data_IF_663091197594
#
_entry.id   IF_663091197594
#
_cell.length_a   1.000
_cell.length_b   1.000
_cell.length_c   1.000
_cell.angle_alpha   90.00
_cell.angle_beta   90.00
_cell.angle_gamma   90.00
#
_symmetry.space_group_name_H-M   'P 1'
#
loop_
_entity.id
_entity.type
_entity.pdbx_description
1 polymer ?
#
# COMPACT_ATOMS: atom_id res chain seq x y z
N UNK A 1 -19.57 0.12 2.37
CA UNK A 1 -18.97 0.09 1.17
C UNK A 1 -17.44 0.67 1.01
N UNK A 2 -16.94 1.65 2.34
CA UNK A 2 -15.76 2.08 2.47
C UNK A 2 -14.04 1.09 2.43
N UNK A 3 -14.57 0.34 3.15
CA UNK A 3 -13.56 -0.70 2.98
C UNK A 3 -13.45 -1.42 1.90
N UNK A 4 -14.00 -1.85 0.80
CA UNK A 4 -14.29 -2.58 -0.06
C UNK A 4 -13.19 -2.75 -1.31
N UNK A 5 -12.56 -1.51 -1.76
CA UNK A 5 -11.01 -1.31 -2.09
C UNK A 5 -10.01 -1.75 -1.18
N UNK A 6 -10.00 -1.83 -0.10
CA UNK A 6 -8.94 -2.28 0.67
C UNK A 6 -9.38 -3.69 0.73
N UNK A 7 -10.04 -4.02 0.71
CA UNK A 7 -9.92 -5.72 0.83
C UNK A 7 -9.92 -6.02 -0.75
N UNK A 8 -10.27 -5.74 -1.44
CA UNK A 8 -9.93 -6.10 -3.49
C UNK A 8 -8.81 -6.21 -3.62
N UNK A 9 -7.98 -4.73 -2.84
CA UNK A 9 -6.67 -4.34 -2.87
C UNK A 9 -5.74 -5.82 -1.96
N UNK A 10 -6.11 -6.01 -1.28
CA UNK A 10 -5.29 -7.03 -0.03
C UNK A 10 -4.56 -8.23 -0.48
N UNK A 11 -5.30 -8.89 -1.47
CA UNK A 11 -4.60 -9.96 -2.03
C UNK A 11 -2.82 -9.63 -3.12
N UNK A 12 -3.16 -8.28 -3.85
CA UNK A 12 -1.85 -7.98 -3.97
C UNK A 12 -1.36 -7.31 -3.25
N UNK A 13 -1.55 -6.37 -2.30
CA UNK A 13 -0.34 -5.82 -1.35
C UNK A 13 0.28 -7.13 -0.42
N UNK A 14 -0.54 -8.27 -0.29
CA UNK A 14 -0.06 -9.73 0.19
C UNK A 14 1.11 -10.15 -0.32
N UNK A 15 0.78 -10.23 -1.61
CA UNK A 15 2.17 -10.67 -3.12
C UNK A 15 2.96 -9.77 -2.05
N UNK A 16 3.04 -8.70 -2.53
CA UNK A 16 4.21 -7.55 -2.18
C UNK A 16 5.15 -7.30 -1.06
N UNK A 17 4.47 -7.75 -0.24
CA UNK A 17 4.70 -8.24 1.25
C UNK A 17 6.15 -9.23 1.22
N UNK A 18 5.04 -10.36 0.86
CA UNK A 18 5.86 -11.48 0.71
C UNK A 18 7.02 -11.39 -0.25
N UNK A 19 6.99 -10.79 -1.31
CA UNK A 19 7.89 -10.38 -2.68
C UNK A 19 9.07 -9.50 -1.64
N UNK A 20 8.59 -8.82 -1.01
CA UNK A 20 9.67 -7.39 -0.07
C UNK A 20 10.49 -8.50 0.76
N UNK A 21 9.74 -9.45 1.19
CA UNK A 21 10.39 -10.16 2.50
C UNK A 21 11.38 -11.59 1.60
N UNK A 22 10.99 -11.82 0.47
CA UNK A 22 12.13 -12.76 -0.01
C UNK A 22 13.11 -12.21 -0.55
N UNK A 23 13.30 -10.93 -1.38
CA UNK A 23 14.34 -10.05 -1.83
C UNK A 23 14.62 -9.00 -1.25
N UNK A 24 15.92 -8.97 -1.43
CA UNK A 24 17.28 -9.57 -2.11
C UNK A 24 17.56 -10.85 -0.87
N UNK A 25 17.41 -11.85 -1.82
CA UNK A 25 18.44 -13.40 -1.19
C UNK A 25 19.55 -13.22 -0.81
N UNK A 26 20.66 -12.31 -1.22
CA UNK A 26 22.10 -12.12 -0.32
C UNK A 26 22.55 -11.21 0.39
N UNK A 27 21.58 -10.34 0.66
CA UNK A 27 21.27 -9.63 2.46
C UNK A 27 21.04 -11.11 3.49
N UNK A 28 22.30 -10.19 4.73
CA UNK A 28 22.32 -11.29 5.90
C UNK A 28 21.05 -11.20 6.70
N UNK A 29 20.21 -12.15 7.03
CA UNK A 29 19.13 -12.17 8.11
C UNK A 29 19.52 -12.31 9.27
N UNK A 30 19.77 -10.83 9.75
CA UNK A 30 20.05 -10.48 11.36
C UNK A 30 18.69 -10.33 11.86
N UNK A 31 19.10 -10.56 12.97
CA UNK A 31 17.69 -10.13 13.92
C UNK A 31 16.71 -8.49 13.83
N UNK A 32 18.21 -7.91 13.65
CA UNK A 32 18.25 -6.40 13.77
C UNK A 32 17.41 -5.39 12.26
N UNK A 33 17.57 -6.74 10.98
CA UNK A 33 16.81 -6.81 9.25
C UNK A 33 15.65 -7.02 10.05
N UNK A 34 15.36 -8.31 10.65
CA UNK A 34 13.70 -8.78 10.60
C UNK A 34 13.00 -7.60 11.04
N UNK A 35 13.60 -6.98 13.04
CA UNK A 35 12.89 -6.32 13.03
C UNK A 35 12.37 -5.08 12.30
N UNK A 36 13.27 -4.22 11.29
CA UNK A 36 13.14 -3.37 10.34
C UNK A 36 12.74 -3.44 9.29
N UNK A 37 12.36 -5.06 8.47
CA UNK A 37 11.65 -5.45 7.99
C UNK A 37 10.08 -5.21 8.46
N UNK A 38 9.52 -6.09 9.21
CA UNK A 38 8.64 -6.01 10.20
C UNK A 38 7.74 -4.63 10.63
N UNK A 39 8.68 -3.71 10.83
CA UNK A 39 7.95 -2.29 10.91
C UNK A 39 7.71 -1.81 9.68
N UNK A 40 8.97 -1.94 8.63
CA UNK A 40 8.55 -1.52 7.28
C UNK A 40 7.09 -2.20 6.92
N UNK A 41 6.72 -3.15 7.06
CA UNK A 41 5.91 -3.76 6.74
C UNK A 41 4.43 -3.43 7.30
N UNK A 42 4.57 -3.54 8.37
CA UNK A 42 3.37 -2.76 9.24
C UNK A 42 3.26 -1.43 8.90
N UNK A 43 3.95 -0.05 8.87
CA UNK A 43 4.02 1.10 8.21
C UNK A 43 3.27 1.44 6.86
N UNK A 44 3.22 0.13 6.43
CA UNK A 44 3.41 0.33 4.99
C UNK A 44 1.74 -0.42 4.73
N UNK A 45 1.13 -1.19 5.61
CA UNK A 45 -0.27 -1.97 5.74
C UNK A 45 -1.10 -0.41 6.36
N UNK A 46 -0.61 -0.07 7.46
CA UNK A 46 -1.36 1.31 7.78
C UNK A 46 -1.20 2.74 7.08
N UNK A 47 -0.35 2.71 6.20
CA UNK A 47 -0.34 3.68 5.64
C UNK A 47 -1.24 3.39 4.05
N UNK A 48 -1.50 2.20 3.91
CA UNK A 48 -2.09 1.70 2.56
C UNK A 48 -3.42 2.05 3.52
N UNK A 49 -3.95 1.38 4.35
CA UNK A 49 -5.19 1.60 4.86
C UNK A 49 -6.03 2.99 5.12
N UNK A 50 -4.94 4.04 5.46
CA UNK A 50 -5.08 5.51 6.20
C UNK A 50 -5.49 6.04 4.61
N UNK A 51 -4.67 6.07 3.79
CA UNK A 51 -4.54 6.93 2.51
C UNK A 51 -5.99 6.31 1.46
N UNK A 52 -6.08 5.04 1.68
CA UNK A 52 -7.29 4.25 0.89
C UNK A 52 -8.82 4.82 1.80
N UNK A 53 -8.64 5.24 3.09
CA UNK A 53 -9.84 5.74 3.80
C UNK A 53 -9.89 7.23 3.31
N UNK A 54 -8.98 8.20 3.38
CA UNK A 54 -8.80 9.39 3.09
C UNK A 54 -8.94 9.84 0.93
N UNK A 55 -9.02 8.78 1.07
CA UNK A 55 -9.12 9.01 -1.10
C UNK A 55 -10.84 8.71 -1.33
N UNK A 56 -11.05 7.69 -0.33
CA UNK A 56 -12.71 7.28 -0.63
C UNK A 56 -13.55 8.24 0.08
N UNK A 57 -12.94 9.14 1.00
CA UNK A 57 -13.66 10.55 1.87
C UNK A 57 -13.23 12.02 0.91
N UNK A 58 -12.48 11.95 -0.03
CA UNK A 58 -12.37 13.09 -1.07
C UNK A 58 -13.16 12.70 -2.03
N UNK A 59 -13.90 11.57 -2.56
CA UNK A 59 -14.63 11.57 -3.63
C UNK A 59 -15.91 12.37 -3.82
N UNK A 60 -16.19 13.49 -4.31
CA UNK A 60 -17.26 13.92 -4.49
C UNK A 60 -17.89 13.43 -5.44
N UNK A 61 -19.42 13.36 -5.17
CA UNK A 61 -19.95 11.79 -5.84
C UNK A 61 -21.07 13.28 -7.02
N UNK A 62 -21.05 12.61 -8.27
CA UNK A 62 -22.04 13.46 -8.96
C UNK A 62 -23.57 13.54 -7.83
N UNK A 63 -24.51 14.44 -8.63
CA UNK A 63 -25.66 14.33 -8.26
C UNK A 63 -26.32 13.16 -8.90
N UNK A 64 -27.28 13.03 -8.60
CA UNK A 64 -28.37 12.00 -9.67
C UNK A 64 -29.18 12.45 -9.96
N UNK A 65 -29.31 12.88 -11.82
CA UNK A 65 -30.01 12.84 -12.57
C UNK A 65 -30.77 12.33 -12.64
N UNK A 66 -31.96 12.75 -13.81
CA UNK A 66 -33.16 11.62 -14.16
C UNK A 66 -32.91 10.63 -15.09
N UNK A 67 -31.88 10.06 -14.91
CA UNK A 67 -31.64 8.96 -15.90
C UNK A 67 -30.43 7.45 -14.94
N UNK A 68 -30.42 8.43 -13.89
CA UNK A 68 -29.95 7.74 -12.52
C UNK A 68 -28.53 8.20 -12.10
N UNK A 69 -27.74 7.69 -11.16
CA UNK A 69 -26.55 7.70 -10.93
C UNK A 69 -25.30 8.03 -12.60
N UNK A 70 -24.67 9.00 -12.59
CA UNK A 70 -23.66 9.17 -13.83
C UNK A 70 -22.68 8.26 -13.15
N UNK A 71 -21.96 7.93 -13.99
CA UNK A 71 -20.53 7.35 -14.41
C UNK A 71 -19.73 7.09 -12.95
N UNK A 72 -19.62 8.64 -12.59
CA UNK A 72 -18.81 8.91 -11.64
C UNK A 72 -18.69 8.00 -9.96
N UNK A 73 -19.54 7.45 -9.84
CA UNK A 73 -19.97 6.31 -8.69
C UNK A 73 -18.79 5.57 -8.46
N UNK A 74 -18.43 4.54 -9.63
CA UNK A 74 -16.95 3.94 -9.64
C UNK A 74 -15.40 4.69 -8.98
N UNK A 75 -15.35 6.33 -9.09
CA UNK A 75 -14.26 6.95 -8.30
C UNK A 75 -14.23 6.63 -6.76
N UNK A 76 -15.22 6.50 -6.45
CA UNK A 76 -15.32 6.33 -4.89
C UNK A 76 -14.40 4.53 -4.63
N UNK A 77 -14.31 4.04 -5.67
CA UNK A 77 -13.56 2.89 -5.55
C UNK A 77 -12.26 2.87 -5.70
N UNK A 78 -12.68 3.71 -6.88
CA UNK A 78 -11.00 3.76 -7.96
C UNK A 78 -9.82 4.71 -6.70
N UNK A 79 -10.17 5.76 -6.39
CA UNK A 79 -9.14 6.76 -6.09
C UNK A 79 -8.72 5.65 -4.37
N UNK A 80 -9.78 5.42 -4.02
CA UNK A 80 -9.18 4.59 -2.40
C UNK A 80 -7.93 3.77 -2.93
N UNK A 81 -7.93 2.88 -3.78
CA UNK A 81 -7.14 1.97 -4.23
C UNK A 81 -5.88 2.51 -4.73
N UNK A 82 -6.00 3.72 -5.81
CA UNK A 82 -4.69 4.22 -5.80
C UNK A 82 -4.23 5.32 -4.91
N UNK A 83 -4.96 5.59 -4.10
CA UNK A 83 -4.30 5.94 -2.41
C UNK A 83 -3.29 5.23 -1.54
N UNK A 84 -4.33 4.07 -1.44
CA UNK A 84 -3.68 2.80 -0.63
C UNK A 84 -2.89 2.25 -1.33
N UNK A 85 -2.59 1.76 -2.82
CA UNK A 85 -1.43 1.13 -3.14
C UNK A 85 -0.15 2.32 -3.27
N UNK A 86 -0.57 3.51 -3.95
CA UNK A 86 0.47 4.65 -3.78
C UNK A 86 1.79 4.43 -2.63
N UNK A 87 0.69 4.74 -1.40
CA UNK A 87 0.84 5.12 -0.05
C UNK A 87 2.06 3.71 0.38
N UNK A 88 1.08 2.47 0.29
CA UNK A 88 2.18 1.16 0.15
C UNK A 88 3.26 1.18 -0.50
N UNK A 89 3.37 1.67 -2.08
CA UNK A 89 4.89 1.31 -2.51
C UNK A 89 5.87 2.53 -2.03
N UNK A 90 5.40 3.74 -1.71
CA UNK A 90 6.39 4.55 -1.37
C UNK A 90 7.29 4.08 -0.01
N UNK A 91 6.18 3.59 0.95
CA UNK A 91 6.98 3.08 2.29
C UNK A 91 7.67 1.97 1.42
N UNK A 92 7.28 0.79 1.02
CA UNK A 92 8.19 -0.41 0.79
C UNK A 92 9.30 0.28 0.12
N UNK A 93 9.29 0.93 -1.23
CA UNK A 93 10.45 1.74 -2.10
C UNK A 93 11.46 1.92 -0.91
N UNK A 94 11.27 3.58 -0.27
CA UNK A 94 11.83 3.68 0.68
C UNK A 94 12.64 2.50 1.69
N UNK A 95 12.09 1.64 2.37
CA UNK A 95 12.12 0.67 3.38
C UNK A 95 13.72 -0.23 2.74
N UNK A 96 13.18 -0.44 0.89
CA UNK A 96 14.22 -1.01 0.24
C UNK A 96 15.14 -0.48 0.21
N UNK A 97 15.05 0.65 0.10
CA UNK A 97 16.08 1.79 -0.32
C UNK A 97 17.02 1.67 1.25
N UNK A 98 16.68 2.50 2.02
CA UNK A 98 17.20 2.61 3.35
C UNK A 98 17.70 0.39 3.73
N UNK A 99 16.96 -0.33 3.76
CA UNK A 99 17.57 -1.31 3.77
C UNK A 99 18.78 -1.98 3.47
N UNK A 100 18.96 -1.62 1.92
CA UNK A 100 20.04 -1.64 1.11
C UNK A 100 21.55 -1.01 1.38
N UNK A 101 21.26 0.31 2.22
CA UNK A 101 21.85 1.06 2.67
C UNK A 101 22.67 0.99 3.97
N UNK A 102 21.88 0.25 4.85
CA UNK A 102 22.31 -0.10 5.93
C UNK A 102 23.04 -1.89 6.31
N UNK A 103 22.30 -2.75 5.13
CA UNK A 103 22.92 -4.05 5.20
C UNK A 103 23.54 -4.53 3.76
N UNK A 104 23.54 -3.80 2.64
CA UNK A 104 24.28 -4.16 1.59
C UNK A 104 25.64 -3.72 1.65
N UNK A 105 26.05 -2.53 2.48
CA UNK A 105 27.52 -2.81 2.12
C UNK A 105 28.51 -3.73 3.27
N UNK A 106 28.51 -4.74 2.34
CA UNK A 106 30.10 -5.45 2.55
C UNK A 106 30.25 -6.10 0.99
N UNK A 107 31.17 -5.98 0.31
CA UNK A 107 32.21 -6.31 -0.53
C UNK A 107 33.54 -5.58 -0.33
#
# INVERSE_FOLDING_TARGET
>A
MRYLAILLLAPWLLILCWAYWAYPKSLPRTSGRRIFDFVALLLAMIGAAQCAVIGFDMVELPPVDQFGRASGGIWQQVLPALYGYGAFAVVLVLAMLLRHVCWGRRR
#
